data_IF_577211603384
#
_entry.id   IF_577211603384
#
_cell.length_a   1.000
_cell.length_b   1.000
_cell.length_c   1.000
_cell.angle_alpha   90.00
_cell.angle_beta   90.00
_cell.angle_gamma   90.00
#
_symmetry.space_group_name_H-M   'P 1'
#
loop_
_entity.id
_entity.type
_entity.pdbx_description
1 polymer ?
#
# COMPACT_ATOMS: atom_id res chain seq x y z
N UNK A 1 6.70 22.39 8.04
CA UNK A 1 7.09 22.22 6.93
C UNK A 1 5.93 20.89 6.49
N UNK A 2 5.06 21.26 5.78
CA UNK A 2 4.13 20.58 5.62
C UNK A 2 5.00 19.29 4.53
N UNK A 3 5.46 18.52 5.25
CA UNK A 3 5.60 16.86 4.47
C UNK A 3 4.07 16.40 3.62
N UNK A 4 4.71 16.83 2.04
CA UNK A 4 3.45 15.93 1.65
C UNK A 4 3.99 14.45 1.26
N UNK A 5 3.77 13.51 1.84
CA UNK A 5 4.18 12.21 2.01
C UNK A 5 3.86 11.52 0.77
N UNK A 6 4.54 11.07 0.09
CA UNK A 6 4.23 10.74 -1.31
C UNK A 6 2.97 9.25 -0.94
N UNK A 7 1.94 9.39 -2.12
CA UNK A 7 1.06 8.54 -2.00
C UNK A 7 1.71 6.84 -1.81
N UNK A 8 2.66 7.00 -2.19
CA UNK A 8 3.65 5.50 -1.98
C UNK A 8 3.71 5.03 -0.79
N UNK A 9 4.53 6.16 -0.38
CA UNK A 9 5.00 6.01 0.91
C UNK A 9 3.59 5.76 2.13
N UNK A 10 2.54 6.62 2.09
CA UNK A 10 1.69 6.41 2.84
C UNK A 10 0.60 4.81 3.08
N UNK A 11 1.14 4.29 1.24
CA UNK A 11 0.63 2.40 1.29
C UNK A 11 1.60 1.65 2.24
N UNK A 12 3.07 2.21 2.11
CA UNK A 12 4.01 1.66 2.70
C UNK A 12 4.08 1.58 4.17
N UNK A 13 3.65 2.90 4.81
CA UNK A 13 3.27 3.27 6.08
C UNK A 13 1.81 2.29 6.65
N UNK A 14 1.26 2.07 5.88
CA UNK A 14 -0.31 1.23 6.10
C UNK A 14 -0.07 -0.09 6.09
N UNK A 15 0.96 -0.52 5.46
CA UNK A 15 0.96 -2.17 5.03
C UNK A 15 2.35 -2.54 6.37
N UNK A 16 3.40 -1.28 7.05
CA UNK A 16 4.29 -1.41 8.06
C UNK A 16 3.40 -1.31 9.64
N UNK A 17 1.91 -0.78 9.60
CA UNK A 17 0.81 -0.28 10.61
C UNK A 17 0.36 -1.84 10.54
N UNK A 18 0.35 -2.62 9.33
CA UNK A 18 -0.54 -4.07 9.68
C UNK A 18 -1.56 -4.03 8.58
N UNK A 19 -1.76 -3.11 7.91
CA UNK A 19 -2.99 -2.90 7.10
C UNK A 19 -2.60 -3.55 5.88
N UNK A 20 -3.26 -5.09 5.66
CA UNK A 20 -2.46 -5.72 4.37
C UNK A 20 -4.07 -6.30 3.64
N UNK A 21 -5.02 -5.77 3.88
CA UNK A 21 -6.46 -5.87 2.94
C UNK A 21 -7.07 -4.13 2.49
N UNK A 22 -6.84 -4.16 1.20
CA UNK A 22 -7.55 -2.82 1.09
C UNK A 22 -8.99 -2.90 0.10
N UNK A 23 -10.12 -2.06 0.26
CA UNK A 23 -11.08 -2.51 -0.40
C UNK A 23 -11.88 -0.78 -0.79
N UNK A 24 -12.74 -0.70 -1.31
CA UNK A 24 -13.74 0.71 -1.36
C UNK A 24 -14.23 0.88 -0.69
N UNK A 25 -14.79 2.17 0.66
CA UNK A 25 -15.24 1.78 1.41
C UNK A 25 -15.21 3.64 1.65
N UNK A 26 -16.22 4.46 1.78
CA UNK A 26 -18.21 3.72 1.10
C UNK A 26 -17.93 3.12 -0.43
N UNK A 27 -18.92 2.76 -0.52
CA UNK A 27 -18.51 2.19 -2.67
C UNK A 27 -19.36 3.11 -3.50
N UNK A 28 -18.92 4.36 -3.16
CA UNK A 28 -19.44 5.50 -3.87
C UNK A 28 -18.25 5.29 -5.31
N UNK A 29 -18.99 5.87 -6.17
CA UNK A 29 -18.16 5.81 -7.60
C UNK A 29 -16.78 6.54 -7.50
N UNK A 30 -16.92 7.58 -6.56
CA UNK A 30 -15.41 8.73 -6.65
C UNK A 30 -14.25 7.27 -5.07
N UNK A 31 -14.73 6.41 -4.66
CA UNK A 31 -14.60 6.05 -3.56
C UNK A 31 -13.63 5.00 -4.61
N UNK A 32 -14.77 4.22 -5.42
CA UNK A 32 -14.47 2.97 -6.24
C UNK A 32 -13.25 3.60 -7.40
N UNK A 33 -12.94 4.77 -7.81
CA UNK A 33 -11.70 5.21 -8.80
C UNK A 33 -10.71 5.59 -8.13
N UNK A 34 -10.79 5.94 -6.78
CA UNK A 34 -9.73 6.33 -5.75
C UNK A 34 -8.70 5.04 -5.73
N UNK A 35 -9.93 3.47 -5.09
CA UNK A 35 -9.29 2.81 -4.91
C UNK A 35 -8.87 1.76 -6.06
N UNK A 36 -9.42 2.26 -7.36
CA UNK A 36 -8.87 1.57 -8.43
C UNK A 36 -6.89 2.09 -8.53
N UNK A 37 -6.80 3.18 -8.61
CA UNK A 37 -5.62 3.77 -8.39
C UNK A 37 -4.32 3.22 -7.35
N UNK A 38 -5.23 3.00 -6.15
CA UNK A 38 -4.47 2.47 -5.09
C UNK A 38 -4.70 0.93 -5.29
N UNK A 39 -5.03 0.48 -6.36
CA UNK A 39 -4.68 -1.03 -6.64
C UNK A 39 -3.52 -1.06 -7.48
N UNK A 40 -3.84 -0.29 -8.84
CA UNK A 40 -2.36 0.03 -9.29
C UNK A 40 -1.19 0.48 -8.91
N UNK A 41 -1.27 1.14 -7.72
CA UNK A 41 -0.01 1.23 -6.98
C UNK A 41 0.54 0.46 -6.35
N UNK A 42 -0.18 -0.64 -5.35
CA UNK A 42 0.26 -1.49 -5.04
C UNK A 42 0.84 -2.94 -5.74
N UNK A 43 0.41 -3.08 -6.59
CA UNK A 43 1.03 -3.55 -8.22
C UNK A 43 1.91 -2.84 -8.29
N UNK A 44 2.66 -1.53 -8.54
CA UNK A 44 3.79 -1.41 -8.70
C UNK A 44 4.60 -1.51 -7.57
N UNK A 45 4.03 -1.31 -6.41
CA UNK A 45 5.12 -1.94 -5.24
C UNK A 45 5.45 -3.14 -5.69
N UNK A 46 4.85 -3.84 -6.13
CA UNK A 46 5.38 -5.61 -5.91
C UNK A 46 5.96 -5.45 -7.28
N UNK A 47 5.96 -5.05 -8.49
CA UNK A 47 6.99 -4.89 -9.43
C UNK A 47 8.29 -4.30 -9.36
N UNK A 48 7.96 -3.44 -8.21
CA UNK A 48 9.65 -2.65 -7.39
C UNK A 48 10.25 -3.74 -7.03
N UNK A 49 9.56 -4.69 -6.10
CA UNK A 49 9.72 -5.52 -4.70
C UNK A 49 9.96 -4.67 -3.98
N UNK A 50 9.03 -3.83 -3.47
CA UNK A 50 8.86 -3.07 -2.04
C UNK A 50 7.81 -4.03 -0.99
N UNK A 51 6.91 -5.12 -1.65
CA UNK A 51 6.41 -5.45 -1.22
C UNK A 51 6.04 -7.26 -1.75
N UNK A 52 5.80 -8.20 -1.42
CA UNK A 52 6.34 -9.42 -1.44
C UNK A 52 4.91 -9.93 -2.31
N UNK A 53 3.41 -9.77 -2.24
CA UNK A 53 2.77 -10.34 -3.26
C UNK A 53 1.66 -9.56 -3.42
N UNK A 54 1.00 -9.23 -4.02
CA UNK A 54 -0.32 -8.50 -4.03
C UNK A 54 -1.63 -9.30 -4.65
N UNK A 55 -2.64 -9.59 -4.00
CA UNK A 55 -3.90 -10.34 -4.72
C UNK A 55 -5.14 -9.30 -5.40
N UNK A 56 -5.83 -9.47 -6.39
CA UNK A 56 -6.67 -8.29 -6.55
C UNK A 56 -7.81 -9.63 -6.70
N UNK A 57 -8.92 -8.86 -6.28
CA UNK A 57 -10.44 -9.08 -6.56
C UNK A 57 -10.81 -8.45 -7.97
N UNK A 58 -11.83 -8.89 -9.30
CA UNK A 58 -12.30 -7.83 -9.66
C UNK A 58 -13.45 -8.37 -9.49
N UNK A 59 -14.26 -7.73 -9.99
CA UNK A 59 -15.83 -7.60 -10.18
C UNK A 59 -16.38 -6.91 -11.67
N UNK A 60 -17.38 -7.66 -12.22
CA UNK A 60 -17.77 -7.06 -13.00
C UNK A 60 -19.71 -6.36 -12.94
N UNK A 61 -19.18 -4.86 -13.50
CA UNK A 61 -20.46 -4.03 -13.13
C UNK A 61 -20.55 -3.51 -13.83
N UNK A 62 -22.05 -3.65 -14.68
CA UNK A 62 -22.80 -3.07 -16.14
C UNK A 62 -21.75 -3.08 -17.36
N UNK A 63 -21.26 -4.51 -17.16
CA UNK A 63 -20.55 -4.14 -18.74
C UNK A 63 -18.97 -3.92 -18.06
N UNK A 64 -18.46 -3.70 -17.07
CA UNK A 64 -16.87 -3.27 -17.06
C UNK A 64 -16.66 -4.31 -15.89
N UNK A 65 -15.13 -4.39 -15.67
CA UNK A 65 -14.24 -4.92 -14.68
C UNK A 65 -13.60 -4.02 -13.66
N UNK A 66 -14.21 -3.65 -12.32
CA UNK A 66 -13.19 -2.90 -11.38
C UNK A 66 -12.50 -3.71 -10.40
N UNK A 67 -11.73 -3.43 -9.67
CA UNK A 67 -11.10 -4.19 -8.50
C UNK A 67 -11.75 -3.68 -6.98
N UNK A 68 -12.64 -4.63 -6.78
CA UNK A 68 -12.95 -4.48 -5.52
C UNK A 68 -12.53 -5.09 -4.41
N UNK A 69 -11.29 -5.53 -4.03
CA UNK A 69 -10.64 -6.07 -3.11
C UNK A 69 -9.40 -5.60 -3.67
N UNK A 70 -8.27 -5.46 -2.73
CA UNK A 70 -6.42 -6.29 -2.89
C UNK A 70 -6.44 -6.57 -1.47
N UNK A 71 -4.85 -7.74 -1.67
CA UNK A 71 -4.89 -7.67 -0.40
C UNK A 71 -3.13 -8.30 -0.34
N UNK A 72 -2.55 -7.46 0.43
CA UNK A 72 -0.77 -7.62 0.24
C UNK A 72 -0.55 -9.13 0.86
N UNK A 73 -0.08 -9.41 0.52
CA UNK A 73 0.52 -11.25 1.39
C UNK A 73 2.06 -11.18 1.14
N UNK A 74 2.38 -11.33 2.46
CA UNK A 74 3.92 -11.10 3.11
C UNK A 74 4.56 -10.28 3.77
N UNK A 75 3.26 -9.23 3.40
CA UNK A 75 3.63 -7.91 3.78
C UNK A 75 4.90 -7.05 2.82
N UNK A 76 5.41 -6.17 3.86
CA UNK A 76 6.27 -5.65 2.89
C UNK A 76 7.93 -5.98 3.01
N UNK A 77 9.00 -5.84 2.01
CA UNK A 77 10.34 -6.43 2.13
C UNK A 77 11.29 -5.18 2.65
N UNK A 78 12.39 -5.82 2.49
CA UNK A 78 13.47 -4.99 3.15
C UNK A 78 13.21 -3.97 2.61
N UNK A 79 13.65 -4.04 1.54
CA UNK A 79 13.96 -2.92 0.43
C UNK A 79 12.69 -2.20 0.76
N UNK A 80 11.48 -2.25 0.82
CA UNK A 80 9.99 -1.15 0.84
C UNK A 80 10.53 -0.73 2.71
N UNK A 81 10.67 -1.61 3.14
CA UNK A 81 10.96 -1.05 4.89
C UNK A 81 12.26 0.22 5.09
N UNK A 82 13.42 0.17 4.18
CA UNK A 82 14.66 0.71 4.14
C UNK A 82 13.55 2.08 2.94
N UNK A 83 13.19 2.33 2.25
CA UNK A 83 12.93 3.06 1.50
C UNK A 83 12.03 4.38 2.74
N UNK A 84 10.68 3.33 3.38
CA UNK A 84 10.17 4.25 4.00
C UNK A 84 10.84 4.89 5.45
N UNK A 85 11.98 3.68 5.89
CA UNK A 85 13.03 4.60 7.03
C UNK A 85 13.36 5.75 6.30
N UNK A 86 14.22 5.92 4.91
CA UNK A 86 14.77 6.67 4.38
C UNK A 86 14.17 8.25 4.58
N UNK A 87 12.79 8.39 4.17
CA UNK A 87 11.76 9.39 4.31
C UNK A 87 11.26 9.83 5.49
N UNK A 88 10.71 8.87 6.42
CA UNK A 88 10.21 9.11 7.55
C UNK A 88 11.37 9.47 8.66
N UNK A 89 13.04 9.43 8.44
CA UNK A 89 13.47 10.00 9.16
C UNK A 89 14.15 8.90 10.16
N UNK A 90 14.48 8.05 9.67
CA UNK A 90 15.38 7.25 10.68
C UNK A 90 15.31 6.94 12.19
N UNK A 91 13.83 6.40 12.66
CA UNK A 91 13.42 6.43 13.73
C UNK A 91 14.76 5.48 14.51
N UNK A 92 16.23 5.69 15.02
CA UNK A 92 16.88 4.93 15.64
C UNK A 92 16.22 4.16 16.28
N UNK A 93 15.97 3.11 16.74
CA UNK A 93 15.32 1.66 17.37
C UNK A 93 16.74 1.97 18.23
N UNK A 94 16.57 2.57 19.78
CA UNK A 94 17.46 2.46 20.84
C UNK A 94 17.82 1.41 21.47
N UNK A 95 19.31 1.70 20.77
CA UNK A 95 20.30 0.14 20.89
C UNK A 95 19.73 -0.83 22.02
N UNK A 96 19.65 -1.78 21.74
CA UNK A 96 19.42 -2.66 22.84
C UNK A 96 21.16 -2.49 23.95
N UNK A 97 21.72 -1.87 24.75
CA UNK A 97 22.66 -2.11 25.31
C UNK A 97 22.20 -3.56 26.38
N UNK A 98 22.73 -4.61 26.04
CA UNK A 98 23.06 -5.83 26.75
C UNK A 98 24.16 -6.62 26.70
#
# INVERSE_FOLDING_TARGET
MTQTTSPLLDLLAQIDAGIIIFEPFPRTSAELVAFQETVRRLQEMEQLGLVRRVFTQVRHIAGQDYFDLAMVQGGMTAEGQRLLEEHTGGQQKPGLLR
#
